data_IF_465867791365
#
_entry.id   IF_465867791365
#
_cell.length_a   1.000
_cell.length_b   1.000
_cell.length_c   1.000
_cell.angle_alpha   90.00
_cell.angle_beta   90.00
_cell.angle_gamma   90.00
#
_symmetry.space_group_name_H-M   'P 1'
#
loop_
_entity.id
_entity.type
_entity.pdbx_description
1 polymer ?
#
# COMPACT_ATOMS: atom_id res chain seq x y z
N UNK A 1 10.09 -11.73 -16.15
CA UNK A 1 8.77 -11.43 -16.95
C UNK A 1 8.73 -10.33 -16.70
N UNK A 2 8.68 -9.32 -16.80
CA UNK A 2 8.22 -7.45 -17.36
C UNK A 2 7.70 -7.19 -16.70
N UNK A 3 7.18 -6.83 -15.79
CA UNK A 3 5.53 -6.18 -15.27
C UNK A 3 5.48 -4.66 -15.70
N UNK A 4 5.06 -4.64 -16.86
CA UNK A 4 4.81 -3.68 -17.99
C UNK A 4 4.62 -2.11 -17.00
N UNK A 5 5.88 -1.66 -17.15
CA UNK A 5 5.74 -0.20 -16.56
C UNK A 5 4.74 0.71 -16.90
N UNK A 6 3.71 0.80 -16.49
CA UNK A 6 2.54 1.63 -16.70
C UNK A 6 1.41 0.56 -16.25
N UNK A 7 1.29 -0.26 -16.42
CA UNK A 7 -0.10 -1.25 -16.16
C UNK A 7 -0.48 -1.72 -14.71
N UNK A 8 -1.48 -0.90 -14.47
CA UNK A 8 -1.88 -1.37 -12.88
C UNK A 8 -2.24 -2.37 -12.87
N UNK A 9 -1.53 -3.17 -11.76
CA UNK A 9 -1.33 -4.41 -11.01
C UNK A 9 -3.48 -4.45 -10.67
N UNK A 10 -3.79 -3.89 -10.21
CA UNK A 10 -5.23 -4.14 -9.38
C UNK A 10 -5.91 -2.62 -9.01
N UNK A 11 -6.48 -2.56 -8.26
CA UNK A 11 -7.12 -1.88 -7.72
C UNK A 11 -7.20 -2.00 -6.07
N UNK A 12 -6.41 -0.51 -5.03
CA UNK A 12 -6.40 -0.84 -3.56
C UNK A 12 -7.38 -0.42 -3.26
N UNK A 13 -8.52 -1.09 -2.32
CA UNK A 13 -9.07 -0.37 -1.33
C UNK A 13 -9.10 -0.54 0.00
N UNK A 14 -9.36 1.13 0.71
CA UNK A 14 -9.23 1.03 1.97
C UNK A 14 -10.59 0.75 2.89
N UNK A 15 -10.51 -0.28 3.29
CA UNK A 15 -11.72 -1.00 3.72
C UNK A 15 -12.36 0.55 5.24
N UNK A 16 -12.23 1.33 5.24
CA UNK A 16 -11.98 1.95 6.93
C UNK A 16 -12.70 3.38 6.23
N UNK A 17 -12.16 4.20 4.52
CA UNK A 17 -12.58 5.28 4.30
C UNK A 17 -13.22 4.53 2.81
N UNK A 18 -13.41 3.42 2.28
CA UNK A 18 -13.67 3.57 0.43
C UNK A 18 -12.83 3.85 -0.05
N UNK A 19 -11.46 4.94 -0.10
CA UNK A 19 -10.72 5.57 -1.05
C UNK A 19 -10.19 3.90 -1.77
N UNK A 20 -10.56 4.17 -3.11
CA UNK A 20 -9.61 3.12 -4.19
C UNK A 20 -8.87 4.10 -5.27
N UNK A 21 -8.23 3.33 -5.45
CA UNK A 21 -6.75 3.90 -6.49
C UNK A 21 -6.20 2.71 -6.64
N UNK A 22 -5.65 2.46 -8.48
CA UNK A 22 -5.02 1.84 -8.89
C UNK A 22 -3.58 1.77 -8.33
N UNK A 23 -3.14 0.24 -8.49
CA UNK A 23 -1.79 0.13 -7.65
C UNK A 23 -1.12 -0.22 -8.68
N UNK A 24 0.56 -0.01 -8.89
CA UNK A 24 1.51 -0.48 -9.90
C UNK A 24 2.29 -1.78 -8.90
N UNK A 25 2.44 -1.69 -8.00
CA UNK A 25 3.29 -2.90 -7.44
C UNK A 25 2.32 -3.44 -5.96
N UNK A 26 3.23 -4.54 -5.79
CA UNK A 26 2.74 -4.91 -4.00
C UNK A 26 3.87 -5.58 -3.12
N UNK A 27 3.92 -4.92 -2.12
CA UNK A 27 4.92 -5.54 -1.18
C UNK A 27 5.94 -4.80 -0.89
N UNK A 28 7.53 -5.68 -0.25
CA UNK A 28 8.16 -4.72 0.78
C UNK A 28 9.53 -4.47 -0.34
N UNK A 29 9.69 -4.51 -1.81
CA UNK A 29 10.50 -4.05 -2.29
C UNK A 29 9.64 -2.84 -4.04
N UNK A 30 10.50 -1.72 -3.50
CA UNK A 30 9.03 -1.17 -4.57
C UNK A 30 10.35 -0.93 -6.04
N UNK A 31 9.39 -1.33 -7.30
CA UNK A 31 10.11 -1.54 -8.25
C UNK A 31 11.25 -0.42 -8.54
N UNK A 32 12.14 -0.23 -9.03
CA UNK A 32 13.50 0.58 -9.34
C UNK A 32 13.91 1.44 -7.90
N UNK A 33 13.64 0.54 -7.37
CA UNK A 33 14.83 1.40 -5.93
C UNK A 33 15.91 0.09 -5.50
N UNK A 34 16.88 0.92 -5.82
CA UNK A 34 17.79 -0.35 -5.62
C UNK A 34 18.48 -0.30 -4.02
N UNK A 35 17.76 0.63 -3.35
CA UNK A 35 18.50 0.59 -1.53
C UNK A 35 17.58 0.81 -0.72
N UNK A 36 15.91 0.81 -1.06
CA UNK A 36 15.07 0.75 -0.11
C UNK A 36 14.22 -0.57 -0.27
N UNK A 37 13.72 -0.86 0.85
CA UNK A 37 12.92 -1.63 1.20
C UNK A 37 11.92 -0.83 2.15
N UNK A 38 10.86 -1.26 2.29
CA UNK A 38 9.72 -1.26 3.40
C UNK A 38 9.60 -2.16 3.90
N UNK A 39 9.26 -2.21 5.79
CA UNK A 39 9.13 -2.93 6.75
C UNK A 39 7.75 -3.40 6.75
N UNK A 40 7.01 -3.34 5.92
CA UNK A 40 5.51 -3.99 5.57
C UNK A 40 5.25 -4.21 4.35
N UNK A 41 4.42 -5.53 3.82
CA UNK A 41 3.86 -5.43 2.12
C UNK A 41 2.85 -4.10 1.99
N UNK A 42 3.36 -3.31 1.10
CA UNK A 42 2.69 -1.75 0.73
C UNK A 42 2.12 -2.15 -0.91
N UNK A 43 1.08 -1.25 -0.98
CA UNK A 43 0.16 -0.78 -2.20
C UNK A 43 0.85 0.30 -2.31
N UNK A 44 1.46 0.47 -3.25
CA UNK A 44 1.90 1.88 -4.34
C UNK A 44 1.70 1.83 -5.71
N UNK A 45 1.83 2.83 -6.16
CA UNK A 45 1.90 3.69 -7.21
C UNK A 45 3.64 4.15 -7.87
N UNK A 46 3.73 4.57 -9.20
CA UNK A 46 4.61 5.01 -9.77
C UNK A 46 3.75 7.14 -9.37
N UNK A 47 4.68 7.20 -8.88
CA UNK A 47 4.65 8.97 -8.97
C UNK A 47 4.15 10.03 -9.82
N UNK A 48 2.75 10.18 -10.05
CA UNK A 48 2.15 10.40 -10.71
C UNK A 48 2.47 12.27 -10.84
N UNK A 49 3.32 12.19 -9.78
CA UNK A 49 3.68 13.99 -9.90
C UNK A 49 5.22 14.01 -9.92
N UNK A 50 5.61 13.06 -9.87
CA UNK A 50 7.18 12.92 -10.32
C UNK A 50 7.76 11.78 -11.47
N UNK A 51 7.24 11.95 -12.86
CA UNK A 51 6.91 10.56 -13.51
C UNK A 51 8.60 10.31 -13.98
N UNK A 52 9.36 11.07 -13.76
CA UNK A 52 10.70 11.00 -14.49
C UNK A 52 11.95 10.63 -13.90
N UNK A 53 11.32 10.75 -12.14
CA UNK A 53 12.18 10.38 -11.15
C UNK A 53 12.63 8.85 -10.38
N UNK A 54 11.80 7.81 -10.92
CA UNK A 54 11.44 6.46 -10.29
C UNK A 54 11.12 6.56 -9.22
N UNK A 55 10.18 7.14 -8.77
CA UNK A 55 9.88 7.53 -7.49
C UNK A 55 8.16 7.04 -7.29
N UNK A 56 8.19 6.53 -6.04
CA UNK A 56 7.09 6.44 -5.65
C UNK A 56 5.67 6.80 -4.71
N UNK A 57 4.70 6.20 -4.59
CA UNK A 57 3.82 6.53 -3.70
C UNK A 57 3.06 5.71 -3.18
N UNK A 58 3.24 5.68 -1.48
CA UNK A 58 2.30 4.29 -0.75
C UNK A 58 0.90 4.84 -0.66
N UNK A 59 0.04 4.17 -1.03
CA UNK A 59 -1.51 4.14 -0.96
C UNK A 59 -1.99 3.26 0.45
N UNK A 60 -1.62 2.37 0.57
CA UNK A 60 -1.76 1.27 1.92
C UNK A 60 -1.27 0.50 2.24
N UNK A 61 -1.20 -0.11 3.27
CA UNK A 61 -0.94 -1.73 3.36
C UNK A 61 -2.23 -2.73 4.64
N UNK A 62 -1.65 -3.95 4.69
CA UNK A 62 -2.68 -4.46 5.59
C UNK A 62 -2.03 -4.14 6.64
N UNK A 63 -3.13 -3.67 8.05
CA UNK A 63 -2.92 -3.41 9.37
C UNK A 63 -2.05 -4.96 9.22
N UNK A 64 -1.12 -4.54 10.78
CA UNK A 64 -0.34 -5.87 11.30
C UNK A 64 -1.07 -6.19 12.47
N UNK A 65 -2.07 -5.69 12.93
CA UNK A 65 -3.18 -5.83 13.97
C UNK A 65 -4.32 -6.83 13.67
N UNK A 66 -5.19 -5.73 12.79
CA UNK A 66 -6.31 -6.56 11.72
C UNK A 66 -6.37 -6.98 10.94
N UNK A 67 -4.86 -7.18 10.21
CA UNK A 67 -5.25 -7.53 8.59
C UNK A 67 -5.73 -6.99 7.54
N UNK A 68 -6.53 -5.69 8.18
CA UNK A 68 -7.50 -4.75 6.94
C UNK A 68 -6.45 -4.20 6.00
N UNK A 69 -7.18 -3.59 4.66
CA UNK A 69 -6.85 -2.92 3.99
C UNK A 69 -7.11 -1.50 4.31
N UNK A 70 -6.10 -0.76 5.08
CA UNK A 70 -5.76 0.88 5.41
C UNK A 70 -5.08 1.61 4.68
N UNK A 71 -5.53 2.69 4.38
CA UNK A 71 -4.78 3.82 3.58
C UNK A 71 -3.71 4.61 4.59
N UNK A 72 -2.64 5.32 4.06
CA UNK A 72 -1.41 5.80 4.62
C UNK A 72 -2.38 7.42 5.25
N UNK A 73 -3.40 7.62 5.41
CA UNK A 73 -4.46 8.90 5.41
C UNK A 73 -4.73 9.18 7.07
N UNK A 74 -5.01 10.72 7.45
CA UNK A 74 -4.59 10.19 9.19
C UNK A 74 -5.48 8.98 9.86
N UNK A 75 -5.36 8.97 10.91
CA UNK A 75 -5.39 7.72 11.92
C UNK A 75 -7.45 8.33 11.99
N UNK A 76 -7.78 6.98 11.53
CA UNK A 76 -9.23 6.43 12.17
C UNK A 76 -8.69 5.06 12.88
N UNK A 77 -8.46 5.42 14.59
CA UNK A 77 -8.31 4.22 15.38
C UNK A 77 -9.08 3.25 15.03
N UNK A 78 -9.47 2.09 14.24
CA UNK A 78 -10.05 1.08 13.95
C UNK A 78 -9.66 -0.31 14.52
N UNK A 79 -8.50 -0.24 15.17
CA UNK A 79 -7.93 -1.48 15.25
C UNK A 79 -7.93 -1.46 16.75
N UNK A 80 -8.45 -0.79 17.68
CA UNK A 80 -8.25 -0.88 19.18
C UNK A 80 -9.11 -1.93 19.99
N UNK A 81 -9.71 -2.78 19.05
CA UNK A 81 -11.12 -3.27 19.57
C UNK A 81 -10.94 -4.92 18.94
N UNK A 82 -9.58 -5.54 19.17
CA UNK A 82 -9.94 -6.72 18.29
C UNK A 82 -8.51 -7.41 19.04
N UNK A 83 -8.14 -7.29 20.32
CA UNK A 83 -7.00 -8.34 21.25
C UNK A 83 -7.66 -8.40 22.61
N UNK A 84 -9.29 -9.58 22.26
CA UNK A 84 -9.94 -9.98 23.25
C UNK A 84 -10.46 -11.10 22.79
N UNK A 85 -10.32 -11.94 22.10
CA UNK A 85 -10.57 -13.21 21.94
C UNK A 85 -9.17 -14.61 21.55
N UNK A 86 -8.43 -15.07 22.94
CA UNK A 86 -7.41 -15.99 23.27
C UNK A 86 -7.94 -16.47 24.07
N UNK A 87 -9.33 -17.60 23.73
CA UNK A 87 -9.69 -19.02 24.65
C UNK A 87 -8.60 -19.54 25.15
#
# INVERSE_FOLDING_TARGET
>A
MDLTEGSALGVFSCQLCEVSSPYSFYGQKPPNTRAIVLLEECFGIKDPFSPEREKFLILGSKCSLCSKTVCVGTVRRSCDSQSEAKL
#
